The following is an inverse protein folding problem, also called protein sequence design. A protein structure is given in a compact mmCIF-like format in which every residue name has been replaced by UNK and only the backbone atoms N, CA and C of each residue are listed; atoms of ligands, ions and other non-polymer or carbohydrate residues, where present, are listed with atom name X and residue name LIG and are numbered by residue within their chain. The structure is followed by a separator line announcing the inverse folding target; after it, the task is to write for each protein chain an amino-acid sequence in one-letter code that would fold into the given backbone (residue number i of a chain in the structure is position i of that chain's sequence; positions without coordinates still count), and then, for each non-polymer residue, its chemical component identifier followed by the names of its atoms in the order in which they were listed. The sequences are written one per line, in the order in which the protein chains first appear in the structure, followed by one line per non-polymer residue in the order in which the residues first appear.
data_IF_083504108018
#
_entry.id   IF_083504108018
#
_cell.length_a   1.000
_cell.length_b   1.000
_cell.length_c   1.000
_cell.angle_alpha   90.00
_cell.angle_beta   90.00
_cell.angle_gamma   90.00
#
_symmetry.space_group_name_H-M   'P 1'
#
loop_
_entity.id
_entity.type
_entity.pdbx_description
1 polymer ?
#
# COMPACT_ATOMS: atom_id res chain seq x y z
N UNK A 1 15.46 19.35 29.59
CA UNK A 1 15.18 17.74 29.67
C UNK A 1 14.96 17.34 28.54
N UNK A 2 15.64 16.41 28.26
CA UNK A 2 16.47 15.75 27.02
C UNK A 2 15.24 14.55 27.48
N UNK A 3 14.17 14.42 26.66
CA UNK A 3 13.41 12.86 27.33
C UNK A 3 13.89 11.74 26.65
N UNK A 4 13.76 10.95 27.29
CA UNK A 4 14.68 9.82 27.12
C UNK A 4 13.95 8.66 25.94
N UNK A 5 14.26 8.54 25.42
CA UNK A 5 13.34 7.15 24.78
C UNK A 5 12.71 5.83 25.44
N UNK A 6 12.95 5.88 26.70
CA UNK A 6 12.54 5.04 27.80
C UNK A 6 10.79 5.40 28.28
N UNK A 7 10.91 6.99 28.85
CA UNK A 7 9.85 7.36 29.30
C UNK A 7 8.67 7.00 27.75
N UNK A 8 9.17 7.34 26.57
CA UNK A 8 7.92 6.76 24.99
C UNK A 8 7.63 5.40 25.40
N UNK A 9 8.56 4.72 25.00
CA UNK A 9 8.95 2.67 25.15
C UNK A 9 7.50 2.36 26.38
N UNK A 10 8.02 2.93 27.50
CA UNK A 10 6.88 2.92 28.76
C UNK A 10 5.70 2.87 28.56
N UNK A 11 5.11 4.31 27.76
CA UNK A 11 3.76 4.48 27.59
C UNK A 11 3.05 3.37 26.33
N UNK A 12 4.28 2.86 26.03
CA UNK A 12 3.71 1.78 24.92
C UNK A 12 3.81 0.33 25.62
N UNK A 13 4.13 0.30 26.29
CA UNK A 13 4.52 -1.36 27.11
C UNK A 13 2.66 -1.76 26.91
N UNK A 14 2.22 -3.12 26.76
CA UNK A 14 1.05 -3.76 26.27
C UNK A 14 0.92 -4.81 25.43
N UNK A 15 1.78 -4.47 24.12
CA UNK A 15 1.90 -5.14 22.86
C UNK A 15 2.38 -6.27 22.86
N UNK A 16 1.60 -7.50 22.72
CA UNK A 16 2.31 -8.72 22.75
C UNK A 16 2.52 -9.64 21.42
N UNK A 17 4.53 -8.57 20.88
CA UNK A 17 5.02 -9.47 20.49
C UNK A 17 4.77 -10.98 19.84
N UNK A 18 3.91 -11.49 19.53
CA UNK A 18 3.36 -13.03 19.17
C UNK A 18 3.88 -13.27 17.51
N UNK A 19 3.52 -12.12 16.52
CA UNK A 19 4.19 -12.57 15.09
C UNK A 19 5.40 -13.10 14.81
N UNK A 20 5.34 -13.90 14.20
CA UNK A 20 6.29 -14.90 13.39
C UNK A 20 7.27 -13.90 12.52
N UNK A 21 8.26 -13.23 11.84
CA UNK A 21 9.00 -13.24 10.66
C UNK A 21 8.65 -12.94 9.81
N UNK A 22 7.89 -14.52 9.22
CA UNK A 22 7.61 -14.57 8.04
C UNK A 22 5.90 -14.14 7.78
N UNK A 23 5.19 -14.11 9.13
CA UNK A 23 3.64 -13.76 9.39
C UNK A 23 4.24 -12.08 9.03
N UNK A 24 5.10 -11.55 9.61
CA UNK A 24 5.16 -9.94 9.51
C UNK A 24 5.34 -9.51 7.78
N UNK A 25 6.27 -10.43 7.26
CA UNK A 25 6.93 -9.76 6.00
C UNK A 25 5.57 -10.15 5.04
N UNK A 26 4.67 -11.00 5.32
CA UNK A 26 3.65 -11.75 4.85
C UNK A 26 1.94 -10.71 4.65
N UNK A 27 2.04 -9.87 5.64
CA UNK A 27 1.51 -8.69 5.93
C UNK A 27 2.06 -7.73 5.84
N UNK A 28 2.80 -7.52 5.61
CA UNK A 28 3.69 -6.92 5.13
C UNK A 28 3.61 -6.25 3.50
N UNK A 29 3.63 -7.49 2.93
CA UNK A 29 3.36 -7.90 1.82
C UNK A 29 1.74 -7.38 1.36
N UNK A 30 1.16 -8.26 2.09
CA UNK A 30 -0.03 -8.08 1.81
C UNK A 30 -1.12 -6.63 1.97
N UNK A 31 -0.26 -5.79 2.96
CA UNK A 31 -0.64 -4.75 2.85
C UNK A 31 0.27 -3.69 1.19
N UNK A 32 0.76 -3.77 1.27
CA UNK A 32 1.47 -3.03 0.11
C UNK A 32 0.82 -3.61 -1.24
N UNK A 33 0.39 -4.88 -1.36
CA UNK A 33 -0.11 -5.53 -2.48
C UNK A 33 -1.68 -5.29 -2.17
N UNK A 34 -1.82 -4.22 -2.81
CA UNK A 34 -3.39 -3.97 -2.46
C UNK A 34 -4.11 -2.91 -3.45
N UNK A 35 -5.07 -2.26 -3.29
CA UNK A 35 -5.71 -1.10 -4.12
C UNK A 35 -4.77 0.14 -4.69
N UNK A 36 -3.72 -0.20 -3.84
CA UNK A 36 -2.69 0.89 -4.47
C UNK A 36 -1.78 0.20 -5.51
N UNK A 37 -1.89 -0.91 -5.78
CA UNK A 37 -1.33 -1.42 -7.19
C UNK A 37 -2.72 -1.75 -8.07
N UNK A 38 -3.76 -2.59 -7.70
CA UNK A 38 -5.00 -2.74 -8.43
C UNK A 38 -5.44 -1.13 -9.19
N UNK A 39 -6.00 -0.71 -8.21
CA UNK A 39 -6.69 0.70 -8.43
C UNK A 39 -5.87 1.72 -8.36
N UNK A 40 -5.29 2.01 -7.79
CA UNK A 40 -3.88 2.77 -7.93
C UNK A 40 -3.16 2.94 -9.66
N UNK A 41 -2.90 1.68 -9.54
CA UNK A 41 -2.22 1.75 -11.30
C UNK A 41 -3.36 1.92 -12.10
N UNK A 42 -4.38 1.62 -12.40
CA UNK A 42 -5.69 2.48 -13.05
C UNK A 42 -5.46 3.43 -13.47
N UNK A 43 -5.70 4.06 -12.49
CA UNK A 43 -5.69 5.74 -12.01
C UNK A 43 -3.88 6.15 -12.81
N UNK A 44 -3.30 6.01 -12.23
CA UNK A 44 -2.12 6.55 -12.47
C UNK A 44 -1.43 6.74 -14.29
N UNK A 45 -2.17 4.85 -14.54
CA UNK A 45 -1.97 4.71 -16.20
C UNK A 45 -2.35 6.13 -16.81
N UNK A 46 -3.57 5.95 -16.69
CA UNK A 46 -5.02 7.09 -17.15
C UNK A 46 -4.28 8.54 -16.75
N UNK A 47 -3.62 8.90 -15.83
CA UNK A 47 -2.78 10.30 -16.01
C UNK A 47 -1.65 10.37 -16.79
N UNK A 48 -0.44 9.13 -16.84
CA UNK A 48 0.55 9.15 -17.78
C UNK A 48 0.66 8.35 -18.45
N UNK A 49 -0.27 7.64 -18.75
CA UNK A 49 0.38 7.10 -20.11
C UNK A 49 1.18 5.96 -19.86
N UNK A 50 1.84 5.60 -20.84
CA UNK A 50 3.04 5.04 -21.01
C UNK A 50 4.65 5.49 -19.83
N UNK A 51 4.46 6.46 -19.49
CA UNK A 51 5.49 7.25 -18.82
C UNK A 51 4.84 7.09 -17.54
N UNK A 52 3.65 6.52 -17.05
CA UNK A 52 3.49 5.84 -15.64
C UNK A 52 4.64 5.09 -14.75
N UNK A 53 5.99 4.39 -15.91
CA UNK A 53 6.79 3.25 -15.71
C UNK A 53 7.67 4.44 -14.82
N UNK A 54 7.97 5.70 -15.11
CA UNK A 54 8.94 6.60 -14.78
C UNK A 54 8.53 7.03 -13.90
N UNK A 55 6.57 7.17 -13.64
CA UNK A 55 6.44 7.45 -12.16
C UNK A 55 6.25 6.87 -11.02
N UNK A 56 6.76 5.59 -11.03
CA UNK A 56 6.73 4.17 -10.55
C UNK A 56 7.93 4.13 -9.95
N UNK A 57 8.79 4.20 -10.56
CA UNK A 57 10.06 4.62 -10.46
C UNK A 57 10.60 5.67 -9.45
N UNK A 58 10.20 6.71 -9.83
CA UNK A 58 10.54 7.55 -8.92
C UNK A 58 10.16 7.60 -7.29
N UNK A 59 8.73 6.98 -7.51
CA UNK A 59 7.53 7.01 -6.22
C UNK A 59 8.64 5.57 -5.35
N UNK A 60 9.13 4.44 -6.23
CA UNK A 60 10.11 3.77 -5.36
C UNK A 60 11.19 4.11 -4.91
N UNK A 61 11.91 4.96 -5.66
CA UNK A 61 12.97 5.99 -4.83
C UNK A 61 12.69 6.56 -3.91
N UNK A 62 11.18 6.89 -3.80
CA UNK A 62 11.27 7.95 -2.47
C UNK A 62 10.98 6.99 -1.44
N UNK A 63 10.08 6.32 -1.73
CA UNK A 63 10.09 4.78 -0.84
C UNK A 63 10.66 4.27 -0.70
N UNK A 64 11.82 3.25 -1.21
CA UNK A 64 13.30 3.20 -0.78
C UNK A 64 13.93 4.18 0.18
N UNK A 65 14.25 5.49 0.00
CA UNK A 65 15.02 6.50 0.61
C UNK A 65 14.13 6.32 2.05
N UNK A 66 13.06 6.76 2.13
CA UNK A 66 12.13 6.59 3.74
C UNK A 66 12.40 5.47 4.24
N UNK A 67 12.46 3.84 3.85
CA UNK A 67 11.90 3.56 4.53
C UNK A 67 13.59 2.72 4.92
N UNK A 68 14.78 3.13 4.18
CA UNK A 68 16.43 3.38 4.81
C UNK A 68 16.97 3.77 5.82
N UNK A 69 15.98 5.16 6.19
CA UNK A 69 15.83 6.44 7.16
C UNK A 69 15.11 5.41 7.98
N UNK A 70 14.28 5.09 8.08
CA UNK A 70 13.42 4.56 8.74
C UNK A 70 13.61 3.06 9.63
N UNK A 71 14.79 2.53 8.75
CA UNK A 71 15.46 1.48 9.44
C UNK A 71 16.27 1.57 10.00
N UNK A 72 17.21 2.62 9.84
CA UNK A 72 18.63 3.36 10.40
C UNK A 72 17.74 3.84 12.15
N UNK A 73 16.65 4.51 11.78
CA UNK A 73 16.40 4.90 13.26
C UNK A 73 15.44 3.68 14.07
N UNK A 74 14.95 2.63 13.45
CA UNK A 74 14.50 1.84 14.18
C UNK A 74 15.42 0.54 14.44
N UNK A 75 16.70 0.44 14.38
CA UNK A 75 17.64 0.15 14.60
C UNK A 75 18.38 0.76 16.23
N UNK A 76 18.26 2.04 15.96
CA UNK A 76 19.25 3.09 16.92
C UNK A 76 18.38 2.90 18.07
N UNK A 77 17.19 2.79 18.25
CA UNK A 77 15.88 3.23 18.85
C UNK A 77 14.88 2.16 18.58
N UNK A 78 14.69 1.14 19.19
CA UNK A 78 14.00 0.44 19.06
C UNK A 78 12.35 0.54 19.76
N UNK A 79 11.56 1.01 19.25
CA UNK A 79 10.27 1.40 19.96
C UNK A 79 9.05 1.14 19.10
N UNK A 80 8.21 0.63 19.71
CA UNK A 80 6.71 0.08 19.27
C UNK A 80 5.92 1.60 18.75
N UNK A 81 6.64 2.43 18.59
CA UNK A 81 5.82 3.78 18.47
C UNK A 81 6.33 4.64 16.80
N UNK A 82 7.43 4.32 16.60
CA UNK A 82 8.03 4.45 15.24
C UNK A 82 8.24 5.28 14.81
N UNK A 83 7.57 5.89 13.83
CA UNK A 83 7.87 7.63 13.43
C UNK A 83 7.10 8.70 14.19
N UNK A 84 6.11 8.45 15.15
CA UNK A 84 5.53 9.04 15.84
C UNK A 84 6.46 8.89 17.02
N UNK A 85 6.91 8.40 17.66
CA UNK A 85 8.20 8.59 18.39
C UNK A 85 9.46 9.22 18.22
N UNK A 86 9.71 9.15 16.90
CA UNK A 86 11.02 9.81 16.71
C UNK A 86 10.64 11.21 16.28
N UNK A 87 9.59 11.46 15.66
CA UNK A 87 9.16 12.85 15.72
C UNK A 87 8.67 13.79 16.73
N UNK A 88 8.40 12.84 18.30
CA UNK A 88 8.00 13.14 19.05
C UNK A 88 9.46 13.42 20.04
N UNK A 89 10.75 12.78 20.09
CA UNK A 89 11.80 12.14 20.73
C UNK A 89 13.11 13.77 19.66
N UNK A 90 12.72 13.93 18.56
CA UNK A 90 13.89 15.01 17.68
C UNK A 90 13.27 16.46 17.66
N UNK A 91 11.84 16.52 17.54
CA UNK A 91 11.11 17.61 17.17
C UNK A 91 10.80 18.19 18.29
N UNK A 92 9.56 17.58 18.74
CA UNK A 92 8.90 18.31 20.04
C UNK A 92 7.51 17.15 20.00
N UNK A 93 6.58 17.37 21.22
CA UNK A 93 6.16 16.69 21.53
C UNK A 93 4.32 16.89 20.38
N UNK A 94 4.25 17.62 19.80
CA UNK A 94 3.39 18.32 18.70
C UNK A 94 3.41 17.94 17.29
N UNK A 95 4.69 17.89 17.09
CA UNK A 95 5.16 17.05 15.85
C UNK A 95 5.18 15.91 16.04
N UNK A 96 5.28 14.99 17.29
CA UNK A 96 4.93 13.14 17.32
C UNK A 96 3.40 13.70 17.34
N UNK A 97 2.79 13.97 18.12
CA UNK A 97 0.94 14.18 17.80
C UNK A 97 0.75 14.13 16.81
N UNK A 98 1.11 15.36 16.06
CA UNK A 98 0.64 15.37 14.65
C UNK A 98 1.34 14.19 13.75
N UNK A 99 2.00 13.52 13.92
CA UNK A 99 2.70 12.40 12.52
C UNK A 99 1.53 11.40 13.36
N UNK A 100 1.12 11.01 14.59
CA UNK A 100 0.38 9.70 14.48
C UNK A 100 -1.07 10.09 13.80
N UNK A 101 -1.19 11.37 14.27
CA UNK A 101 -2.58 11.73 14.23
C UNK A 101 -2.79 11.52 12.25
N UNK A 102 -2.11 12.19 11.61
CA UNK A 102 -2.01 12.59 10.27
C UNK A 102 -1.97 10.66 9.78
N UNK A 103 -0.89 9.80 10.27
CA UNK A 103 -0.73 8.24 9.94
C UNK A 103 -1.71 7.85 10.20
N UNK A 104 -3.14 8.09 11.39
CA UNK A 104 -4.18 7.36 11.64
C UNK A 104 -5.34 7.82 10.28
N UNK A 105 -5.01 9.20 10.27
CA UNK A 105 -6.08 9.82 8.97
C UNK A 105 -5.92 9.25 7.99
N UNK A 106 -4.77 9.20 7.63
CA UNK A 106 -4.44 8.48 6.15
C UNK A 106 -4.47 6.78 6.20
N UNK A 107 -4.93 5.76 6.69
CA UNK A 107 -5.07 4.99 7.26
C UNK A 107 -6.64 4.94 7.29
N UNK A 108 -7.28 5.63 7.93
CA UNK A 108 -8.89 5.67 7.67
C UNK A 108 -9.00 6.04 6.34
N UNK A 109 -8.55 7.28 5.88
CA UNK A 109 -8.75 7.41 3.96
C UNK A 109 -8.33 6.10 3.00
N UNK A 110 -7.44 5.07 3.25
CA UNK A 110 -6.84 4.24 3.17
C UNK A 110 -7.97 2.90 3.01
N UNK A 111 -8.66 2.65 4.00
CA UNK A 111 -9.37 1.55 4.37
C UNK A 111 -10.53 2.06 3.72
N UNK A 112 -10.77 3.42 3.58
CA UNK A 112 -12.37 3.99 2.49
C UNK A 112 -11.96 3.75 1.32
N UNK A 113 -10.63 3.86 0.61
CA UNK A 113 -10.52 3.60 -0.88
C UNK A 113 -10.80 2.15 -0.64
N UNK A 114 -10.17 1.40 -0.15
CA UNK A 114 -10.41 -0.73 -0.22
C UNK A 114 -11.43 -0.79 -0.26
N UNK A 115 -12.48 -0.57 0.71
CA UNK A 115 -13.88 -0.88 0.24
C UNK A 115 -14.70 -0.42 -0.73
N UNK A 116 -14.66 0.85 -1.06
CA UNK A 116 -14.49 1.77 -2.68
C UNK A 116 -14.39 0.98 -3.69
N UNK A 117 -13.20 0.31 -3.63
CA UNK A 117 -12.47 -0.37 -5.23
C UNK A 117 -13.36 -1.75 -4.40
N UNK A 118 -13.65 -2.44 -4.00
CA UNK A 118 -14.70 -3.69 -3.76
C UNK A 118 -15.85 -2.92 -4.35
N UNK A 119 -16.41 -2.35 -4.39
CA UNK A 119 -17.81 -1.89 -4.56
C UNK A 119 -17.58 -2.00 -6.27
N UNK A 120 -16.30 -1.27 -7.07
CA UNK A 120 -16.11 -1.35 -7.90
C UNK A 120 -15.98 -2.50 -8.85
N UNK A 121 -15.20 -3.21 -8.17
CA UNK A 121 -14.55 -4.46 -8.67
C UNK A 121 -16.10 -5.40 -8.92
N UNK A 122 -16.95 -5.29 -7.79
CA UNK A 122 -18.01 -6.30 -7.78
C UNK A 122 -18.90 -6.10 -9.13
N UNK A 123 -19.03 -4.58 -9.39
CA UNK A 123 -19.80 -4.20 -10.87
C UNK A 123 -19.63 -5.52 -11.89
N UNK A 124 -18.08 -5.77 -12.00
CA UNK A 124 -17.58 -6.99 -12.86
C UNK A 124 -18.44 -8.20 -13.54
N UNK A 125 -18.96 -8.46 -12.05
CA UNK A 125 -19.36 -9.67 -11.98
C UNK A 125 -21.20 -9.53 -11.90
N UNK A 126 -21.30 -8.35 -11.00
CA UNK A 126 -22.72 -8.45 -10.60
C UNK A 126 -23.20 -6.72 -10.68
N UNK A 127 -23.43 -6.86 -12.10
CA UNK A 127 -23.16 -4.92 -12.71
C UNK A 127 -24.53 -4.58 -12.61
N UNK A 128 -25.65 -5.35 -12.00
CA UNK A 128 -26.88 -4.81 -11.72
C UNK A 128 -27.01 -4.36 -10.15
N UNK A 129 -26.37 -4.80 -9.67
CA UNK A 129 -25.97 -4.39 -7.92
C UNK A 129 -25.51 -2.66 -7.71
N UNK A 130 -25.82 -2.37 -7.31
CA UNK A 130 -25.28 -0.88 -6.69
C UNK A 130 -24.29 -0.86 -5.73
N UNK A 131 -22.91 0.10 -6.57
CA UNK A 131 -21.92 -0.13 -5.60
C UNK A 131 -22.10 -0.03 -3.86
N UNK A 132 -22.76 0.36 -3.51
CA UNK A 132 -22.87 1.15 -2.08
C UNK A 132 -23.09 -0.28 -1.25
N UNK A 133 -23.76 -1.61 -2.00
CA UNK A 133 -24.60 -2.29 -0.86
C UNK A 133 -23.23 -3.52 -1.01
N UNK A 134 -22.42 -3.26 -1.80
CA UNK A 134 -21.16 -3.86 -1.77
C UNK A 134 -19.85 -3.23 -1.06
N UNK A 135 -19.99 -2.36 -0.89
CA UNK A 135 -19.59 -1.34 -0.05
C UNK A 135 -19.93 -1.56 1.94
N UNK A 136 -21.05 -1.86 1.94
CA UNK A 136 -21.98 -2.19 3.22
C UNK A 136 -21.36 -3.17 3.82
N UNK A 137 -21.95 -4.09 3.04
CA UNK A 137 -21.80 -5.61 2.94
C UNK A 137 -20.03 -6.23 3.29
N UNK A 138 -19.30 -5.48 2.76
CA UNK A 138 -18.01 -6.01 2.82
C UNK A 138 -17.24 -5.39 4.33
N UNK A 139 -17.53 -3.85 4.38
CA UNK A 139 -17.46 -3.54 5.70
C UNK A 139 -17.66 -4.07 7.01
N UNK A 140 -19.20 -4.54 6.68
CA UNK A 140 -19.69 -5.36 7.83
C UNK A 140 -19.26 -6.42 8.43
N UNK A 141 -19.24 -7.13 7.09
CA UNK A 141 -17.79 -8.41 7.02
C UNK A 141 -16.51 -8.22 7.46
N UNK A 142 -15.67 -7.34 7.41
CA UNK A 142 -14.50 -6.83 8.19
C UNK A 142 -14.84 -6.50 9.57
N UNK A 143 -15.55 -5.57 9.75
CA UNK A 143 -16.00 -5.66 10.98
C UNK A 143 -16.21 -7.05 11.90
N UNK A 144 -16.89 -7.37 11.35
CA UNK A 144 -17.47 -8.91 12.15
C UNK A 144 -15.75 -9.62 11.88
N UNK A 145 -14.63 -10.02 11.30
CA UNK A 145 -13.45 -10.43 11.06
C UNK A 145 -13.20 -9.90 12.14
N UNK A 146 -12.90 -8.50 12.28
CA UNK A 146 -12.12 -7.75 13.67
C UNK A 146 -12.67 -7.84 15.14
N UNK A 147 -13.72 -8.44 15.14
CA UNK A 147 -14.58 -8.74 16.46
C UNK A 147 -14.01 -10.07 17.00
N UNK A 148 -13.56 -11.12 15.80
CA UNK A 148 -13.05 -12.46 16.32
C UNK A 148 -11.87 -12.45 16.45
N UNK A 149 -11.36 -13.63 17.35
CA UNK A 149 -10.33 -13.46 17.99
C UNK A 149 -8.37 -13.24 17.05
N UNK A 150 -7.75 -12.72 17.22
CA UNK A 150 -6.40 -12.32 16.81
C UNK A 150 -5.70 -13.39 15.91
N UNK A 151 -5.76 -14.36 16.62
CA UNK A 151 -4.99 -15.83 16.06
C UNK A 151 -5.43 -16.13 14.61
N UNK A 152 -6.27 -15.70 14.48
CA UNK A 152 -7.01 -16.49 13.09
C UNK A 152 -6.48 -15.54 12.36
N UNK A 153 -6.62 -14.24 12.20
CA UNK A 153 -6.23 -12.83 11.49
C UNK A 153 -5.05 -13.28 10.92
N UNK A 154 -4.40 -13.26 11.47
CA UNK A 154 -2.48 -13.66 11.06
C UNK A 154 -2.41 -14.92 10.02
N UNK A 155 -3.40 -15.81 9.91
CA UNK A 155 -3.03 -16.91 8.92
C UNK A 155 -4.45 -16.71 7.93
N UNK A 156 -5.75 -16.21 7.99
CA UNK A 156 -6.19 -15.64 6.89
C UNK A 156 -5.23 -14.41 6.16
N UNK A 157 -4.90 -13.73 6.90
CA UNK A 157 -4.17 -12.67 6.03
C UNK A 157 -3.01 -13.14 5.11
N UNK A 158 -2.31 -14.15 5.65
CA UNK A 158 -0.87 -14.94 5.02
C UNK A 158 -1.81 -15.88 3.75
N UNK A 159 -2.40 -16.30 4.07
CA UNK A 159 -3.46 -16.73 2.86
C UNK A 159 -3.77 -15.79 1.54
N UNK A 160 -4.30 -14.85 2.22
CA UNK A 160 -4.89 -13.80 1.09
C UNK A 160 -3.67 -13.24 0.50
N UNK A 161 -2.31 -12.79 1.27
CA UNK A 161 -1.54 -12.31 0.58
C UNK A 161 -0.73 -13.18 -0.48
N UNK A 162 -0.39 -14.68 0.01
CA UNK A 162 0.03 -15.68 -0.80
C UNK A 162 -0.97 -15.61 -2.41
N UNK A 163 -2.31 -15.51 -2.06
CA UNK A 163 -3.29 -15.65 -3.33
C UNK A 163 -2.57 -14.59 -4.11
N UNK A 164 -3.42 -13.12 -3.82
CA UNK A 164 -2.73 -12.40 -4.31
C UNK A 164 -1.29 -11.82 -5.15
N UNK A 165 -0.42 -12.39 -4.26
CA UNK A 165 1.23 -12.47 -5.34
C UNK A 165 1.17 -13.67 -6.48
N UNK A 166 0.63 -14.25 -5.84
CA UNK A 166 0.08 -15.97 -6.92
C UNK A 166 -0.64 -14.99 -8.63
N UNK A 167 -1.32 -14.38 -8.15
CA UNK A 167 -2.85 -14.07 -9.32
C UNK A 167 -1.81 -12.71 -9.90
N UNK A 168 -0.86 -11.80 -9.28
CA UNK A 168 0.00 -11.21 -9.96
C UNK A 168 1.13 -11.66 -10.69
N UNK A 169 1.94 -12.70 -10.36
CA UNK A 169 2.68 -13.56 -11.18
C UNK A 169 1.77 -14.06 -12.26
N UNK A 170 0.64 -14.56 -12.67
CA UNK A 170 -0.38 -14.98 -13.25
C UNK A 170 -0.46 -13.84 -14.29
N UNK A 171 -0.79 -13.10 -13.42
CA UNK A 171 -1.05 -11.69 -15.05
C UNK A 171 0.28 -11.59 -15.36
N UNK A 172 1.27 -10.90 -15.23
CA UNK A 172 2.13 -10.60 -15.49
C UNK A 172 2.68 -11.46 -16.69
N UNK A 173 2.76 -12.88 -16.95
CA UNK A 173 3.21 -14.36 -17.24
C UNK A 173 2.21 -13.55 -18.93
N UNK A 174 0.81 -13.57 -18.52
CA UNK A 174 0.18 -13.53 -19.48
C UNK A 174 -0.12 -12.18 -20.64
N UNK A 175 0.37 -10.60 -19.78
CA UNK A 175 0.68 -9.51 -19.94
C UNK A 175 1.67 -9.82 -21.29
N UNK A 176 2.51 -10.13 -20.37
CA UNK A 176 3.98 -10.78 -21.27
C UNK A 176 3.87 -11.50 -22.67
N UNK A 177 2.75 -12.66 -22.70
CA UNK A 177 2.83 -13.56 -23.36
C UNK A 177 1.93 -12.69 -24.52
N UNK A 178 0.68 -12.16 -24.24
CA UNK A 178 0.43 -11.40 -24.99
C UNK A 178 1.27 -10.14 -26.27
N UNK A 179 1.86 -9.44 -25.31
CA UNK A 179 2.73 -8.55 -25.65
C UNK A 179 4.15 -8.93 -26.65
N UNK A 180 4.43 -10.21 -26.51
CA UNK A 180 5.78 -10.63 -27.81
C UNK A 180 5.28 -11.83 -27.81
N UNK A 181 4.08 -12.20 -27.77
CA UNK A 181 3.89 -14.04 -28.21
C UNK A 181 2.58 -14.06 -28.99
N UNK A 182 1.52 -12.90 -28.36
CA UNK A 182 0.12 -12.98 -29.39
C UNK A 182 -0.02 -13.03 -30.59
N UNK A 183 0.82 -12.42 -31.16
CA UNK A 183 0.57 -12.08 -32.47
C UNK A 183 -0.36 -10.84 -33.19
N UNK A 184 -1.27 -10.71 -32.19
CA UNK A 184 -2.10 -9.73 -32.46
C UNK A 184 -1.90 -8.09 -32.05
N UNK A 185 -1.83 -7.41 -33.39
CA UNK A 185 -1.44 -5.90 -33.38
C UNK A 185 -1.92 -5.05 -32.33
N UNK A 186 -3.07 -5.25 -31.57
CA UNK A 186 -3.50 -5.11 -30.70
C UNK A 186 -2.72 -4.74 -29.25
N UNK A 187 -2.06 -5.88 -29.38
CA UNK A 187 -0.47 -6.00 -27.99
C UNK A 187 0.49 -6.03 -28.58
N UNK A 188 1.73 -5.11 -28.03
CA UNK A 188 3.05 -4.36 -28.43
C UNK A 188 3.55 -4.10 -27.87
N UNK A 189 4.97 -4.22 -27.81
CA UNK A 189 5.89 -3.39 -27.09
C UNK A 189 5.70 -1.42 -28.22
N UNK A 190 4.69 -1.75 -29.27
CA UNK A 190 4.96 -0.42 -30.00
C UNK A 190 3.73 0.26 -29.47
N UNK A 191 2.95 0.04 -28.49
CA UNK A 191 2.00 0.78 -27.66
C UNK A 191 2.58 1.91 -26.78
N UNK A 192 3.68 1.58 -26.19
CA UNK A 192 4.29 2.48 -25.72
C UNK A 192 4.98 4.05 -26.58
N UNK A 193 4.73 3.87 -27.46
CA UNK A 193 5.06 5.25 -28.62
C UNK A 193 3.84 4.97 -29.69
N UNK A 194 3.05 4.58 -29.59
CA UNK A 194 1.62 4.63 -30.05
C UNK A 194 0.78 5.39 -29.91
N UNK A 195 -0.30 5.76 -30.94
CA UNK A 195 -0.83 7.10 -30.55
C UNK A 195 -0.16 8.47 -30.62
N UNK A 196 -0.69 8.83 -28.89
CA UNK A 196 -0.09 9.93 -28.80
C UNK A 196 1.26 10.21 -28.11
N UNK A 197 2.26 9.10 -27.96
CA UNK A 197 3.40 8.59 -27.93
C UNK A 197 3.67 8.33 -26.21
N UNK A 198 5.16 8.25 -25.54
CA UNK A 198 5.42 7.91 -24.24
C UNK A 198 4.31 8.89 -23.44
N UNK A 199 4.46 10.34 -23.69
CA UNK A 199 3.94 11.05 -22.65
C UNK A 199 2.54 11.75 -22.99
N UNK A 200 1.34 11.02 -23.37
CA UNK A 200 0.26 11.50 -23.72
C UNK A 200 -0.21 12.68 -22.78
N UNK A 201 0.26 12.88 -21.82
CA UNK A 201 -0.55 14.17 -20.62
C UNK A 201 0.65 14.68 -20.16
N UNK A 202 1.50 14.94 -20.85
CA UNK A 202 3.14 15.54 -20.52
C UNK A 202 3.94 15.20 -19.19
N UNK A 203 4.51 15.83 -19.09
CA UNK A 203 5.35 16.25 -17.82
C UNK A 203 4.38 16.29 -16.77
N UNK A 204 3.21 17.07 -16.32
CA UNK A 204 2.40 17.11 -15.81
C UNK A 204 1.94 16.05 -14.99
N UNK A 205 0.73 14.98 -16.63
CA UNK A 205 0.59 13.98 -16.00
C UNK A 205 1.51 12.60 -14.86
N UNK A 206 2.69 12.76 -16.12
CA UNK A 206 3.54 12.09 -15.52
C UNK A 206 3.66 12.02 -13.88
N UNK A 207 3.61 13.33 -13.43
CA UNK A 207 4.23 13.77 -12.06
C UNK A 207 2.75 13.78 -11.42
N UNK A 208 1.37 13.81 -11.99
CA UNK A 208 0.28 13.73 -11.18
C UNK A 208 0.44 11.84 -10.43
N UNK A 209 1.36 11.13 -11.67
CA UNK A 209 1.16 9.77 -11.38
C UNK A 209 1.97 9.50 -10.43
N UNK A 210 3.43 9.86 -10.42
CA UNK A 210 4.16 9.83 -9.09
C UNK A 210 3.22 10.01 -7.38
N UNK A 211 2.26 10.83 -7.09
CA UNK A 211 1.40 11.25 -6.23
C UNK A 211 0.41 10.10 -6.18
N UNK A 212 -0.20 9.08 -7.55
CA UNK A 212 -0.66 8.33 -7.32
C UNK A 212 0.49 6.61 -7.01
N UNK A 213 1.50 6.96 -7.85
CA UNK A 213 2.01 5.59 -7.41
C UNK A 213 2.85 5.87 -5.81
N UNK A 214 3.18 6.61 -4.95
CA UNK A 214 3.38 7.23 -3.65
C UNK A 214 2.46 6.30 -2.88
N UNK A 215 1.08 6.31 -2.79
CA UNK A 215 -0.39 5.62 -2.48
C UNK A 215 0.46 4.18 -2.76
N UNK A 216 0.53 3.65 -3.92
CA UNK A 216 0.62 2.09 -4.03
C UNK A 216 2.28 1.47 -3.65
N UNK A 217 2.93 2.19 -2.86
CA UNK A 217 3.60 1.92 -1.82
C UNK A 217 3.75 2.17 0.04
N UNK A 218 2.24 2.58 0.17
CA UNK A 218 1.79 2.32 1.41
C UNK A 218 1.60 0.94 1.97
N UNK A 219 1.61 1.14 3.20
CA UNK A 219 2.18 -0.18 4.04
C UNK A 219 3.19 -0.67 4.07
N UNK A 220 4.27 -0.74 3.26
CA UNK A 220 5.13 -1.20 3.25
C UNK A 220 6.15 -0.72 4.74
N UNK A 221 6.06 -0.31 5.33
CA UNK A 221 5.98 0.91 6.53
C UNK A 221 5.53 -0.19 7.82
N UNK A 222 4.91 -1.01 7.44
CA UNK A 222 4.28 -1.99 8.36
C UNK A 222 4.94 -2.76 9.12
N UNK A 223 6.71 -3.13 8.01
CA UNK A 223 7.61 -3.78 8.77
C UNK A 223 8.17 -3.30 9.90
N UNK A 224 8.52 -2.17 9.41
CA UNK A 224 9.39 -0.94 10.29
C UNK A 224 8.30 -0.65 11.36
N UNK A 225 7.08 -0.45 11.46
CA UNK A 225 6.08 -0.23 12.74
C UNK A 225 5.92 -1.54 13.68
N UNK A 226 6.02 -2.76 13.41
CA UNK A 226 5.95 -3.84 13.99
C UNK A 226 7.21 -5.00 14.68
N UNK A 227 8.27 -4.24 13.97
CA UNK A 227 9.74 -4.51 14.76
C UNK A 227 10.08 -4.29 15.66
#
# INVERSE_FOLDING_TARGET
MTREFSDIQTREIGLQKTLSARQLSMIALGGAIGTGLFLGSKFAIGFAGPSVIVSYMIGGAIALMLMGVLAEMTVKHPTSGSFGAYAEHYLNPLSGFLVRYMYWACIVLAVGTEVTAVGEYMQLWFPGVPPWIWVVLFSAALIGVNAMNVKNFGTLEYWFSAIKVFAIIAFVIVAAWLVFFSGDGGYGVHNWTAGEGFMPNGLTGMWFAVIVSIFSYLSIEMIAVAA
#
